data_IF_079298412845
#
_entry.id   IF_079298412845
#
_cell.length_a   1.000
_cell.length_b   1.000
_cell.length_c   1.000
_cell.angle_alpha   90.00
_cell.angle_beta   90.00
_cell.angle_gamma   90.00
#
_symmetry.space_group_name_H-M   'P 1'
#
loop_
_entity.id
_entity.type
_entity.pdbx_description
1 polymer ?
#
# COMPACT_ATOMS: atom_id res chain seq x y z
N UNK A 1 0.67 23.06 -30.40
CA UNK A 1 1.01 21.62 -29.44
C UNK A 1 1.94 21.71 -28.42
N UNK A 2 1.31 21.72 -27.51
CA UNK A 2 2.34 21.99 -26.09
C UNK A 2 3.08 20.73 -25.94
N UNK A 3 3.84 20.75 -24.77
CA UNK A 3 4.81 19.48 -24.69
C UNK A 3 3.89 18.28 -24.03
N UNK A 4 2.49 18.96 -23.44
CA UNK A 4 2.17 17.58 -22.88
C UNK A 4 1.19 17.11 -23.98
N UNK A 5 0.58 18.04 -24.85
CA UNK A 5 -0.64 17.30 -26.21
C UNK A 5 0.81 16.80 -27.18
N UNK A 6 2.29 16.77 -26.98
CA UNK A 6 3.02 16.10 -28.10
C UNK A 6 3.10 14.56 -27.19
N UNK A 7 3.20 14.84 -26.02
CA UNK A 7 3.20 13.33 -24.92
C UNK A 7 2.09 12.52 -25.37
N UNK A 8 0.91 12.99 -25.30
CA UNK A 8 -0.43 12.40 -24.98
C UNK A 8 -0.32 11.72 -27.02
N UNK A 9 0.04 12.73 -27.65
CA UNK A 9 -0.26 11.64 -28.99
C UNK A 9 0.49 10.65 -29.24
N UNK A 10 1.91 11.02 -28.79
CA UNK A 10 2.71 9.60 -28.57
C UNK A 10 2.38 8.39 -27.97
N UNK A 11 1.84 8.38 -26.92
CA UNK A 11 0.59 7.76 -25.85
C UNK A 11 -0.26 6.48 -27.27
N UNK A 12 -1.32 7.62 -27.55
CA UNK A 12 -1.88 6.96 -28.58
C UNK A 12 -1.33 6.46 -29.73
N UNK A 13 -0.14 6.33 -30.35
CA UNK A 13 0.76 5.86 -31.32
C UNK A 13 1.87 4.36 -31.22
N UNK A 14 1.83 5.03 -29.75
CA UNK A 14 3.08 3.99 -28.85
C UNK A 14 2.67 2.89 -28.25
N UNK A 15 1.36 3.27 -27.33
CA UNK A 15 1.32 2.15 -26.04
C UNK A 15 0.48 1.30 -26.90
N UNK A 16 0.28 -0.09 -26.47
CA UNK A 16 -1.01 -1.17 -26.44
C UNK A 16 -2.26 -0.14 -26.65
N UNK A 17 -3.28 -1.13 -27.53
CA UNK A 17 -4.59 -0.69 -27.86
C UNK A 17 -5.44 -0.54 -26.21
N UNK A 18 -4.87 -1.76 -25.87
CA UNK A 18 -5.42 -2.04 -24.07
C UNK A 18 -5.06 -1.00 -23.52
N UNK A 19 -4.09 -0.36 -22.95
CA UNK A 19 -3.09 0.48 -22.07
C UNK A 19 -4.59 1.86 -21.78
N UNK A 20 -4.27 2.63 -20.61
CA UNK A 20 -4.85 3.90 -20.56
C UNK A 20 -3.81 4.68 -21.04
N UNK A 21 -4.48 6.00 -21.18
CA UNK A 21 -3.99 6.87 -22.23
C UNK A 21 -4.11 8.52 -20.95
N UNK A 22 -3.41 8.77 -21.20
CA UNK A 22 -3.90 10.42 -20.25
C UNK A 22 -4.82 11.50 -20.67
N UNK A 23 -4.68 11.84 -21.97
CA UNK A 23 -6.17 12.32 -22.76
C UNK A 23 -7.44 11.80 -22.72
N UNK A 24 -7.51 10.53 -22.08
CA UNK A 24 -8.57 9.84 -21.74
C UNK A 24 -9.35 9.73 -20.45
N UNK A 25 -8.03 10.13 -19.71
CA UNK A 25 -8.39 10.67 -18.31
C UNK A 25 -9.33 11.40 -17.57
N UNK A 26 -10.11 11.41 -16.32
CA UNK A 26 -10.94 12.57 -16.26
C UNK A 26 -10.59 12.47 -14.70
N UNK A 27 -10.90 13.24 -13.95
CA UNK A 27 -10.62 14.24 -12.42
C UNK A 27 -12.05 14.44 -11.90
N UNK A 28 -12.25 14.16 -10.63
CA UNK A 28 -13.77 14.60 -10.36
C UNK A 28 -14.08 16.15 -10.18
N UNK A 29 -13.08 16.67 -9.67
CA UNK A 29 -13.06 18.06 -9.73
C UNK A 29 -12.49 18.59 -10.93
N UNK A 30 -12.87 19.44 -12.25
CA UNK A 30 -12.26 19.81 -13.37
C UNK A 30 -11.05 20.86 -13.26
N UNK A 31 -10.09 20.62 -13.54
CA UNK A 31 -8.81 21.75 -13.55
C UNK A 31 -8.07 21.58 -14.91
N UNK A 32 -7.87 23.32 -14.99
CA UNK A 32 -7.11 23.25 -16.51
C UNK A 32 -6.00 22.61 -17.06
N UNK A 33 -5.55 21.82 -17.83
CA UNK A 33 -4.54 20.85 -18.18
C UNK A 33 -3.48 21.62 -18.10
N UNK A 34 -2.48 21.13 -17.70
CA UNK A 34 -1.17 21.88 -18.03
C UNK A 34 -0.37 21.45 -18.99
N UNK A 35 0.71 22.55 -19.13
CA UNK A 35 1.13 22.77 -20.35
C UNK A 35 2.29 21.76 -21.18
N UNK A 36 3.13 21.22 -20.09
CA UNK A 36 4.10 20.50 -19.60
C UNK A 36 3.46 19.09 -19.64
N UNK A 37 3.16 18.48 -18.31
CA UNK A 37 2.87 17.34 -18.03
C UNK A 37 1.74 16.32 -18.41
N UNK A 38 1.50 15.26 -18.62
CA UNK A 38 0.23 14.43 -18.51
C UNK A 38 -1.01 14.50 -17.14
N UNK A 39 -2.19 14.22 -17.38
CA UNK A 39 -2.56 14.21 -16.53
C UNK A 39 -2.12 12.75 -15.24
N UNK A 40 -1.28 11.78 -15.73
CA UNK A 40 -0.84 10.43 -14.85
C UNK A 40 0.58 11.11 -14.25
N UNK A 41 1.18 12.53 -14.91
CA UNK A 41 2.32 12.90 -14.36
C UNK A 41 1.74 13.91 -13.22
N UNK A 42 1.03 14.73 -13.25
CA UNK A 42 0.72 15.18 -12.38
C UNK A 42 0.01 14.81 -11.22
N UNK A 43 -0.44 13.35 -11.21
CA UNK A 43 -1.04 12.53 -10.23
C UNK A 43 0.21 12.15 -9.21
N UNK A 44 1.17 11.55 -10.25
CA UNK A 44 2.71 10.97 -9.99
C UNK A 44 2.93 12.45 -8.60
N UNK A 45 3.33 13.47 -9.35
CA UNK A 45 3.83 14.43 -8.03
C UNK A 45 3.03 15.30 -7.20
N UNK A 46 1.55 14.81 -7.63
CA UNK A 46 1.25 15.30 -6.18
C UNK A 46 0.92 14.23 -5.11
N UNK A 47 1.38 12.93 -5.51
CA UNK A 47 1.18 11.77 -4.64
C UNK A 47 2.98 11.87 -3.60
N UNK A 48 3.93 12.16 -4.87
CA UNK A 48 5.14 11.91 -3.97
C UNK A 48 5.43 13.70 -2.97
N UNK A 49 4.36 14.73 -3.27
CA UNK A 49 4.66 15.89 -2.17
C UNK A 49 3.64 15.52 -0.85
N UNK A 50 2.79 14.43 -1.18
CA UNK A 50 2.25 14.24 -0.01
C UNK A 50 2.58 14.14 1.09
N UNK A 51 1.55 14.77 2.78
CA UNK A 51 2.35 14.28 3.69
C UNK A 51 2.51 12.95 3.80
N UNK A 52 1.03 11.70 3.36
CA UNK A 52 0.90 10.66 3.65
C UNK A 52 2.61 9.87 2.85
N UNK A 53 2.91 10.32 1.75
CA UNK A 53 4.11 9.65 1.07
C UNK A 53 5.15 9.97 1.86
N UNK A 54 5.72 10.71 2.48
CA UNK A 54 6.62 11.17 3.21
C UNK A 54 6.73 10.44 4.23
N UNK A 55 5.43 10.18 4.77
CA UNK A 55 5.47 9.50 6.71
C UNK A 55 5.99 8.05 6.07
N UNK A 56 5.75 7.86 5.02
CA UNK A 56 6.14 5.95 4.25
C UNK A 56 7.71 5.12 4.82
N UNK A 57 8.56 6.72 5.10
CA UNK A 57 9.41 6.67 5.13
C UNK A 57 9.63 6.18 6.69
N UNK A 58 8.93 6.81 7.73
CA UNK A 58 8.73 6.16 9.41
C UNK A 58 7.64 5.23 9.64
N UNK A 59 7.28 4.61 8.50
CA UNK A 59 6.20 3.35 9.27
C UNK A 59 7.06 1.97 8.84
N UNK A 60 7.23 1.03 9.75
CA UNK A 60 7.15 -0.62 9.43
C UNK A 60 6.76 -1.25 8.52
N UNK A 61 7.04 -1.99 7.51
CA UNK A 61 6.86 -2.48 6.83
C UNK A 61 6.03 -3.80 7.51
N UNK A 62 6.30 -4.98 7.78
CA UNK A 62 6.13 -6.02 8.74
C UNK A 62 6.93 -6.24 9.52
N UNK A 63 8.18 -5.79 10.02
CA UNK A 63 9.33 -6.28 11.34
C UNK A 63 9.61 -5.18 12.15
N UNK A 64 9.35 -4.98 13.44
CA UNK A 64 9.21 -3.83 14.18
C UNK A 64 10.54 -4.16 15.55
N UNK A 65 11.90 -4.07 14.93
CA UNK A 65 12.97 -4.38 15.60
C UNK A 65 13.60 -3.25 15.79
N UNK A 66 14.45 -2.40 17.12
CA UNK A 66 14.70 -1.10 17.19
C UNK A 66 16.16 -1.47 17.26
N UNK A 67 16.64 -2.16 17.34
CA UNK A 67 18.18 -2.28 17.22
C UNK A 67 18.95 -2.77 15.72
N UNK A 68 18.13 -2.79 14.59
CA UNK A 68 19.06 -2.74 12.95
C UNK A 68 18.51 -1.54 12.26
N UNK A 69 19.87 -1.11 11.94
CA UNK A 69 19.89 0.24 11.17
C UNK A 69 19.64 0.12 9.59
N UNK A 70 19.29 -1.19 9.31
CA UNK A 70 18.62 -1.69 7.58
C UNK A 70 17.55 -2.30 7.71
N UNK A 71 16.39 -2.20 8.32
CA UNK A 71 14.97 -2.70 8.20
C UNK A 71 14.20 -1.65 7.10
N UNK A 72 13.32 -2.36 6.16
CA UNK A 72 12.35 -2.02 5.13
C UNK A 72 11.54 -1.25 5.46
N UNK A 73 11.69 0.27 5.44
CA UNK A 73 9.94 1.01 5.60
C UNK A 73 9.27 0.75 4.33
N UNK A 74 8.02 1.15 4.58
CA UNK A 74 6.72 1.12 3.47
C UNK A 74 7.98 1.86 2.25
N UNK A 75 8.30 3.20 2.10
CA UNK A 75 8.98 3.72 1.36
C UNK A 75 9.55 2.49 0.50
N UNK A 76 10.68 1.99 0.93
CA UNK A 76 11.16 0.91 0.61
C UNK A 76 10.71 -0.03 -0.22
N UNK A 77 9.30 -0.68 0.23
CA UNK A 77 8.60 -1.28 -0.21
C UNK A 77 7.76 -1.20 -1.48
N UNK A 78 7.38 -0.04 -1.37
CA UNK A 78 6.91 0.78 -2.37
C UNK A 78 7.44 1.58 -3.73
N UNK A 79 8.89 1.50 -3.20
CA UNK A 79 9.71 1.85 -4.45
C UNK A 79 10.35 0.66 -5.28
N UNK A 80 9.92 -0.17 -4.59
CA UNK A 80 10.62 -1.70 -5.17
C UNK A 80 9.48 -2.33 -6.04
N UNK A 81 8.19 -1.96 -5.14
CA UNK A 81 6.86 -2.29 -6.28
C UNK A 81 6.94 -1.27 -7.18
N UNK A 82 6.81 -0.25 -7.42
CA UNK A 82 7.42 0.62 -8.22
C UNK A 82 8.24 0.45 -9.54
N UNK A 83 9.46 0.28 -8.96
CA UNK A 83 10.31 -0.52 -9.93
C UNK A 83 10.15 -1.18 -10.66
N UNK A 84 9.60 -2.74 -9.84
CA UNK A 84 9.39 -4.20 -10.71
C UNK A 84 7.84 -3.66 -11.70
N UNK A 85 6.59 -2.87 -11.50
CA UNK A 85 5.69 -2.56 -11.82
C UNK A 85 5.86 -1.63 -12.95
N UNK A 86 6.74 -0.63 -13.24
CA UNK A 86 7.23 -0.12 -14.31
C UNK A 86 7.96 -0.95 -15.38
N UNK A 87 9.24 -1.96 -14.41
CA UNK A 87 9.26 -2.84 -15.60
C UNK A 87 8.55 -3.26 -16.34
N UNK A 88 7.62 -3.81 -16.07
CA UNK A 88 6.49 -4.50 -16.51
C UNK A 88 5.96 -4.03 -17.31
N UNK A 89 4.81 -3.19 -17.03
CA UNK A 89 4.48 -2.18 -17.91
C UNK A 89 5.05 -1.47 -19.06
N UNK A 90 6.38 -1.40 -18.61
CA UNK A 90 6.98 -0.77 -20.43
C UNK A 90 7.33 -1.82 -20.72
N UNK A 91 7.60 -2.98 -20.75
CA UNK A 91 7.53 -4.43 -21.57
C UNK A 91 6.21 -4.88 -22.40
N UNK A 92 5.19 -4.81 -21.45
CA UNK A 92 3.76 -4.39 -21.88
C UNK A 92 3.24 -3.26 -22.81
N UNK A 93 3.81 -2.23 -23.51
CA UNK A 93 3.47 -0.85 -23.46
C UNK A 93 2.21 -0.39 -22.99
N UNK A 94 2.25 -0.13 -21.56
CA UNK A 94 1.14 -0.06 -21.30
C UNK A 94 1.63 1.30 -20.63
N UNK A 95 1.22 2.23 -19.96
CA UNK A 95 0.80 4.09 -19.60
C UNK A 95 2.15 3.48 -18.35
N UNK A 96 2.77 3.95 -18.77
CA UNK A 96 3.90 3.95 -17.29
C UNK A 96 3.84 4.80 -16.05
N UNK A 97 3.49 6.70 -16.91
CA UNK A 97 3.40 7.31 -15.51
C UNK A 97 2.21 7.12 -14.56
N UNK A 98 0.88 6.14 -15.32
CA UNK A 98 -0.01 5.50 -14.85
C UNK A 98 0.11 4.80 -13.94
N UNK A 99 0.77 3.54 -13.93
CA UNK A 99 1.28 2.47 -13.28
C UNK A 99 2.00 3.05 -12.13
N UNK A 100 2.97 4.09 -12.38
CA UNK A 100 3.91 4.47 -11.17
C UNK A 100 3.10 5.34 -10.55
N UNK A 101 2.17 6.73 -10.69
CA UNK A 101 1.47 7.13 -9.35
C UNK A 101 0.52 6.14 -9.09
N UNK A 102 0.13 4.60 -9.29
CA UNK A 102 -0.66 3.72 -8.74
C UNK A 102 0.15 3.63 -7.66
N UNK A 103 1.74 2.24 -8.47
CA UNK A 103 2.21 2.02 -7.17
C UNK A 103 2.74 2.84 -6.26
N UNK A 104 3.09 4.15 -6.57
CA UNK A 104 3.53 5.38 -5.17
C UNK A 104 2.63 5.75 -4.57
N UNK A 105 0.93 5.23 -4.88
CA UNK A 105 -0.04 5.62 -3.62
C UNK A 105 -0.81 4.75 -3.12
N UNK A 106 -0.87 3.17 -3.53
CA UNK A 106 -1.38 2.16 -3.04
C UNK A 106 -1.36 1.85 -1.36
N UNK A 107 -0.01 1.96 -1.12
CA UNK A 107 0.18 2.03 0.15
C UNK A 107 0.10 3.42 0.92
N UNK A 108 -0.56 4.15 0.63
CA UNK A 108 -0.62 5.39 1.74
C UNK A 108 -1.23 5.59 3.01
N UNK A 109 -2.47 4.79 3.13
CA UNK A 109 -3.63 4.10 3.90
C UNK A 109 -2.94 3.23 4.90
N UNK A 110 -1.54 3.00 4.72
CA UNK A 110 -1.43 1.79 5.84
C UNK A 110 -1.09 2.21 7.52
N UNK A 111 -1.81 1.85 8.85
CA UNK A 111 -1.27 1.90 10.03
C UNK A 111 0.04 1.71 10.19
N UNK A 112 0.27 2.77 11.57
CA UNK A 112 1.66 2.48 12.33
C UNK A 112 1.82 1.03 12.16
N UNK A 113 2.88 0.56 12.51
CA UNK A 113 3.01 -1.03 12.81
C UNK A 113 2.81 -2.02 11.86
N UNK A 114 2.63 -2.06 10.33
CA UNK A 114 2.26 -2.39 9.67
C UNK A 114 0.76 -3.35 9.71
N UNK A 115 1.09 -4.62 9.72
CA UNK A 115 -0.35 -5.72 9.63
C UNK A 115 -0.84 -5.56 11.33
N UNK A 116 0.04 -5.17 11.69
CA UNK A 116 -0.17 -5.69 13.09
C UNK A 116 -0.84 -4.27 13.96
N UNK A 117 -0.69 -3.20 13.33
CA UNK A 117 -1.76 -1.69 13.36
C UNK A 117 -2.98 -2.12 12.64
N UNK A 118 -2.29 -2.63 11.65
CA UNK A 118 -4.28 -2.82 10.67
C UNK A 118 -4.83 -3.43 11.43
N UNK A 119 -4.82 -4.79 12.13
CA UNK A 119 -5.87 -5.54 12.61
C UNK A 119 -6.06 -4.70 14.43
N UNK A 120 -5.13 -4.48 14.50
CA UNK A 120 -5.70 -3.35 15.98
C UNK A 120 -6.87 -2.08 15.75
N UNK A 121 -6.53 -1.48 14.79
CA UNK A 121 -7.33 -0.68 14.16
C UNK A 121 -8.81 -1.08 13.79
N UNK A 122 -8.66 -2.16 13.11
CA UNK A 122 -9.98 -3.06 12.78
C UNK A 122 -10.55 -3.33 13.57
N UNK A 123 -9.95 -3.84 14.88
CA UNK A 123 -10.88 -4.34 15.57
C UNK A 123 -11.16 -3.54 16.98
N UNK A 124 -10.18 -2.43 17.16
CA UNK A 124 -10.66 -1.32 17.94
C UNK A 124 -11.82 -0.64 16.95
N UNK A 125 -12.09 -0.35 16.06
CA UNK A 125 -12.77 0.34 14.90
C UNK A 125 -14.29 -0.46 15.33
N UNK A 126 -14.39 -1.95 14.87
CA UNK A 126 -15.63 -2.88 15.38
C UNK A 126 -16.02 -2.54 16.09
N UNK A 127 -15.32 -2.67 17.58
CA UNK A 127 -15.73 -2.25 18.71
C UNK A 127 -16.81 -1.29 19.18
N UNK A 128 -16.67 0.06 18.49
CA UNK A 128 -17.37 1.15 18.28
C UNK A 128 -18.73 0.85 17.25
N UNK A 129 -18.21 0.46 16.11
CA UNK A 129 -19.39 0.32 14.99
C UNK A 129 -19.19 -0.98 14.08
N UNK A 130 -20.11 -2.63 14.44
CA UNK A 130 -19.83 -3.08 14.09
C UNK A 130 -20.31 -3.71 12.64
N UNK A 131 -20.54 -2.89 12.19
CA UNK A 131 -21.03 -3.22 10.72
C UNK A 131 -19.95 -3.12 9.83
N UNK A 132 -18.72 -1.61 10.15
CA UNK A 132 -17.64 -1.36 9.76
C UNK A 132 -16.88 -1.78 10.35
N UNK A 133 -15.09 -1.32 9.46
CA UNK A 133 -13.88 -1.64 9.69
C UNK A 133 -12.57 -0.77 9.24
N UNK A 134 -12.12 -1.26 9.69
CA UNK A 134 -10.21 -0.57 9.18
C UNK A 134 -9.66 -1.59 8.08
N UNK A 135 -9.55 -0.87 6.55
CA UNK A 135 -8.75 -1.47 5.92
C UNK A 135 -7.66 -0.65 5.01
N UNK A 136 -6.48 -0.92 4.78
CA UNK A 136 -5.46 -0.04 4.49
C UNK A 136 -5.59 0.36 2.49
N UNK A 137 -6.33 -0.13 2.41
CA UNK A 137 -6.44 -0.22 0.85
C UNK A 137 -7.99 0.92 0.61
N UNK A 138 -8.90 0.86 1.62
CA UNK A 138 -9.76 1.97 1.33
C UNK A 138 -9.45 3.13 2.35
N UNK A 139 -8.46 3.06 3.49
CA UNK A 139 -7.64 4.01 4.10
C UNK A 139 -6.93 4.90 3.02
N UNK A 140 -6.19 4.08 2.11
CA UNK A 140 -5.21 4.93 0.77
C UNK A 140 -5.96 5.49 -0.22
N UNK A 141 -7.57 5.20 -0.48
CA UNK A 141 -8.51 5.95 -1.08
C UNK A 141 -8.79 7.09 -0.43
N UNK A 142 -9.04 7.06 0.71
CA UNK A 142 -9.47 8.09 1.39
C UNK A 142 -8.38 9.04 1.91
N UNK A 143 -6.88 8.57 1.74
CA UNK A 143 -6.36 9.31 2.08
C UNK A 143 -5.98 10.62 0.90
N UNK A 144 -6.20 10.24 -0.19
CA UNK A 144 -6.09 10.78 -1.69
C UNK A 144 -7.41 11.47 -2.28
N UNK A 145 -8.58 10.94 -1.65
CA UNK A 145 -9.69 11.68 -2.04
C UNK A 145 -10.29 13.03 -0.51
N UNK A 146 -9.60 12.71 0.70
CA UNK A 146 -10.43 13.24 1.63
C UNK A 146 -9.37 13.84 2.46
N UNK A 147 -8.74 13.52 2.98
CA UNK A 147 -7.45 13.75 3.96
C UNK A 147 -6.46 14.56 3.53
N UNK A 148 -5.67 14.36 3.07
CA UNK A 148 -5.07 15.16 1.91
C UNK A 148 -5.68 16.48 1.16
N UNK A 149 -4.72 17.54 1.02
CA UNK A 149 -5.72 18.55 0.75
C UNK A 149 -4.45 19.37 -0.50
N UNK A 150 -5.52 19.99 -1.16
CA UNK A 150 -4.54 20.37 -2.66
C UNK A 150 -5.51 21.53 -3.32
N UNK A 151 -4.68 22.63 -2.83
CA UNK A 151 -5.45 23.88 -2.97
C UNK A 151 -6.24 24.02 -1.87
N UNK A 152 -7.55 24.49 -2.32
CA UNK A 152 -8.78 25.00 -1.18
C UNK A 152 -9.46 23.64 -0.88
N UNK A 153 -9.26 22.48 -2.14
CA UNK A 153 -10.31 21.38 -1.75
C UNK A 153 -9.43 20.09 -0.83
N UNK A 154 -10.24 19.01 -0.76
CA UNK A 154 -10.36 18.30 0.02
C UNK A 154 -9.71 16.55 -1.03
N UNK A 155 -8.73 16.18 -0.94
CA UNK A 155 -7.78 15.19 -1.15
C UNK A 155 -6.82 15.45 -2.35
N UNK A 156 -6.13 14.94 -2.82
CA UNK A 156 -5.06 15.49 -4.61
C UNK A 156 -6.12 15.63 -5.69
N UNK A 157 -7.06 15.36 -5.75
CA UNK A 157 -7.81 15.72 -6.93
C UNK A 157 -7.39 14.29 -7.86
N UNK A 158 -7.09 12.93 -8.11
CA UNK A 158 -6.28 12.08 -8.53
C UNK A 158 -7.32 12.03 -9.76
N UNK A 159 -6.64 11.47 -11.11
CA UNK A 159 -7.58 11.01 -12.09
C UNK A 159 -8.11 9.94 -12.01
N UNK A 160 -9.37 9.50 -12.13
CA UNK A 160 -10.29 8.22 -11.74
C UNK A 160 -9.72 6.77 -12.06
N UNK A 161 -8.95 7.12 -12.87
CA UNK A 161 -7.58 5.84 -13.41
C UNK A 161 -6.59 5.33 -11.81
N UNK A 162 -6.16 6.54 -11.43
CA UNK A 162 -4.84 6.38 -10.39
C UNK A 162 -6.23 5.62 -9.18
N UNK A 163 -7.19 6.14 -9.18
CA UNK A 163 -8.22 5.93 -7.94
C UNK A 163 -8.31 4.11 -8.17
N UNK A 164 -8.85 4.21 -9.18
CA UNK A 164 -9.47 2.62 -9.39
C UNK A 164 -8.30 1.93 -9.15
N UNK A 165 -6.73 2.09 -9.81
CA UNK A 165 -5.73 1.33 -9.15
C UNK A 165 -5.43 1.25 -8.02
N UNK A 166 -5.54 2.03 -6.92
CA UNK A 166 -5.26 1.88 -5.47
C UNK A 166 -6.43 0.89 -4.88
N UNK A 167 -7.33 1.43 -5.25
CA UNK A 167 -8.54 0.72 -4.81
C UNK A 167 -8.79 -0.78 -4.99
N UNK A 168 -8.02 -1.39 -5.80
CA UNK A 168 -8.08 -2.69 -6.17
C UNK A 168 -6.97 -3.02 -6.44
N UNK A 169 -5.87 -2.79 -6.15
CA UNK A 169 -3.99 -3.46 -5.82
C UNK A 169 -4.31 -4.49 -4.82
N UNK A 170 -5.28 -4.51 -3.74
CA UNK A 170 -4.73 -5.41 -2.37
C UNK A 170 -6.20 -6.64 -2.63
N UNK A 171 -5.50 -7.37 -2.46
CA UNK A 171 -5.69 -9.05 -2.62
C UNK A 171 -6.15 -10.13 -1.39
N UNK A 172 -5.69 -9.63 -0.30
CA UNK A 172 -5.17 -10.45 1.08
C UNK A 172 -4.63 -11.06 1.03
N UNK A 173 -5.64 -12.90 1.52
CA UNK A 173 -4.56 -13.86 1.67
C UNK A 173 -5.01 -14.54 0.06
N UNK A 174 -5.57 -14.09 -0.70
CA UNK A 174 -6.65 -14.65 -1.99
C UNK A 174 -5.21 -15.37 -2.88
N UNK A 175 -5.40 -16.22 -3.73
CA UNK A 175 -4.68 -16.59 -4.85
C UNK A 175 -4.46 -15.49 -5.87
N UNK A 176 -3.49 -15.49 -6.50
CA UNK A 176 -3.63 -14.57 -7.75
C UNK A 176 -4.34 -14.64 -8.56
N UNK A 177 -4.84 -15.95 -9.24
CA UNK A 177 -5.41 -16.24 -9.98
C UNK A 177 -7.14 -16.67 -10.00
N UNK A 178 -7.46 -16.04 -8.65
CA UNK A 178 -8.76 -16.06 -8.45
C UNK A 178 -9.70 -15.44 -9.19
N UNK A 179 -10.77 -15.97 -9.70
CA UNK A 179 -11.47 -15.45 -10.68
C UNK A 179 -12.28 -14.35 -9.97
N UNK A 180 -13.04 -14.81 -8.70
CA UNK A 180 -13.95 -13.99 -7.80
C UNK A 180 -12.72 -12.29 -7.70
N UNK A 181 -11.77 -11.88 -7.38
CA UNK A 181 -11.03 -10.65 -7.18
C UNK A 181 -11.50 -9.75 -7.99
N UNK A 182 -11.69 -8.99 -7.43
CA UNK A 182 -11.45 -7.61 -7.56
C UNK A 182 -10.81 -6.67 -8.18
N UNK A 183 -10.86 -6.25 -9.81
CA UNK A 183 -9.43 -6.06 -10.65
C UNK A 183 -9.81 -4.91 -11.19
N UNK A 184 -8.70 -4.06 -11.08
CA UNK A 184 -8.45 -2.25 -11.47
C UNK A 184 -8.84 -2.79 -13.34
N UNK A 185 -10.22 -2.19 -13.63
CA UNK A 185 -10.52 -1.95 -14.96
C UNK A 185 -9.23 -1.37 -15.92
N UNK A 186 -8.37 -0.62 -15.43
CA UNK A 186 -6.86 -0.50 -16.14
C UNK A 186 -5.46 -1.87 -16.03
N UNK A 187 -4.72 -2.09 -17.51
CA UNK A 187 -4.09 -2.69 -17.33
C UNK A 187 -3.23 -2.83 -16.34
N UNK A 188 -2.38 -1.00 -16.31
CA UNK A 188 -1.34 -0.98 -15.10
C UNK A 188 -2.27 -0.39 -13.80
N UNK A 189 -3.24 -0.95 -13.95
CA UNK A 189 -3.67 -1.26 -12.14
C UNK A 189 -3.13 -2.80 -12.09
N UNK A 190 -3.87 -3.50 -12.81
CA UNK A 190 -3.57 -4.81 -12.53
C UNK A 190 -2.13 -5.40 -12.46
N UNK A 191 -1.14 -4.27 -13.20
CA UNK A 191 0.61 -4.77 -12.71
C UNK A 191 0.39 -4.19 -11.74
N UNK A 192 0.12 -3.14 -10.97
CA UNK A 192 0.61 -2.89 -9.57
C UNK A 192 0.14 -4.03 -8.69
N UNK A 193 -1.07 -4.14 -8.79
CA UNK A 193 -1.39 -5.47 -8.18
C UNK A 193 -0.85 -7.09 -7.84
N UNK A 194 0.01 -7.04 -9.24
CA UNK A 194 1.20 -8.49 -9.10
C UNK A 194 2.47 -7.90 -8.72
N UNK A 195 3.11 -6.91 -9.29
CA UNK A 195 4.09 -6.30 -8.72
C UNK A 195 3.96 -6.45 -6.66
N UNK A 196 2.94 -5.76 -6.40
CA UNK A 196 3.32 -5.59 -5.07
C UNK A 196 3.10 -6.91 -4.48
N UNK A 197 2.73 -8.28 -4.86
CA UNK A 197 3.01 -9.51 -4.47
C UNK A 197 3.95 -9.77 -4.46
N UNK A 198 4.66 -9.64 -6.02
CA UNK A 198 6.12 -10.00 -6.36
C UNK A 198 6.78 -9.31 -5.40
N UNK A 199 6.89 -8.03 -4.98
CA UNK A 199 7.78 -7.33 -4.33
C UNK A 199 7.48 -8.15 -2.63
N UNK A 200 6.43 -8.08 -2.02
CA UNK A 200 6.01 -8.99 -0.85
C UNK A 200 6.47 -10.51 -0.72
N UNK A 201 6.25 -11.11 -1.37
CA UNK A 201 7.17 -12.46 -1.18
C UNK A 201 8.64 -12.51 -1.42
N UNK A 202 9.00 -12.18 -2.14
CA UNK A 202 10.47 -11.63 -2.38
C UNK A 202 11.37 -11.03 -1.03
N UNK A 203 10.80 -9.65 -0.46
CA UNK A 203 11.28 -9.20 0.39
C UNK A 203 11.47 -9.40 1.81
N UNK A 204 10.09 -9.76 1.92
CA UNK A 204 8.82 -10.56 3.60
C UNK A 204 10.33 -12.00 3.52
N UNK A 205 10.12 -12.48 2.14
CA UNK A 205 11.28 -13.98 2.79
C UNK A 205 12.94 -13.65 3.43
N UNK A 206 12.94 -12.40 2.30
CA UNK A 206 14.55 -11.89 2.84
C UNK A 206 15.14 -11.99 4.34
N UNK A 207 13.57 -10.82 4.41
CA UNK A 207 14.09 -10.44 5.98
C UNK A 207 13.27 -10.79 6.89
N UNK A 208 12.85 -12.01 6.74
CA UNK A 208 12.39 -13.17 7.38
C UNK A 208 13.48 -14.13 8.35
N UNK A 209 14.21 -14.42 6.72
CA UNK A 209 15.94 -15.31 6.65
C UNK A 209 16.42 -14.77 7.45
N UNK A 210 16.97 -13.04 7.14
CA UNK A 210 18.05 -11.80 7.67
C UNK A 210 17.37 -11.88 9.49
N UNK A 211 15.86 -11.77 9.70
CA UNK A 211 15.53 -11.99 11.14
C UNK A 211 15.80 -13.53 12.00
N UNK A 212 16.47 -14.46 11.21
CA UNK A 212 16.49 -15.40 12.13
C UNK A 212 15.12 -16.18 11.86
N UNK A 213 14.21 -15.57 11.23
CA UNK A 213 12.67 -16.36 11.75
C UNK A 213 12.19 -17.66 11.19
N UNK A 214 12.92 -17.82 9.73
CA UNK A 214 13.10 -18.89 9.15
C UNK A 214 14.42 -19.27 8.55
N UNK A 215 14.92 -20.52 8.70
CA UNK A 215 15.87 -20.53 8.60
C UNK A 215 16.10 -20.82 6.77
N UNK A 216 17.20 -20.65 6.29
CA UNK A 216 17.32 -21.10 4.24
C UNK A 216 16.22 -22.49 4.21
N UNK A 217 17.03 -23.39 4.89
CA UNK A 217 16.44 -24.68 4.67
C UNK A 217 14.77 -24.91 5.01
N UNK A 218 14.13 -24.59 5.72
CA UNK A 218 12.60 -24.61 5.88
C UNK A 218 12.25 -24.09 4.79
N UNK A 219 13.04 -23.16 3.67
CA UNK A 219 11.81 -22.52 2.80
C UNK A 219 11.50 -23.56 1.71
N UNK A 220 10.17 -23.53 1.19
CA UNK A 220 9.69 -24.79 0.63
C UNK A 220 10.72 -24.67 -0.72
N UNK A 221 11.19 -26.26 -1.26
CA UNK A 221 12.05 -25.91 -2.43
C UNK A 221 11.00 -26.57 -3.81
N UNK A 222 9.93 -26.87 -3.75
CA UNK A 222 9.17 -26.49 -5.09
C UNK A 222 8.87 -25.16 -5.44
N UNK A 223 8.30 -24.44 -4.62
CA UNK A 223 8.37 -22.78 -5.21
C UNK A 223 10.04 -22.33 -5.57
N UNK A 224 10.73 -22.45 -5.00
CA UNK A 224 12.31 -22.15 -5.31
C UNK A 224 12.76 -22.60 -6.32
N UNK A 225 12.46 -24.13 -6.75
CA UNK A 225 12.73 -25.02 -8.35
C UNK A 225 12.32 -23.90 -8.90
N UNK A 226 10.90 -23.78 -8.92
CA UNK A 226 9.83 -22.71 -9.99
C UNK A 226 10.06 -21.18 -10.49
N UNK A 227 10.60 -20.43 -9.31
CA UNK A 227 10.88 -18.77 -9.32
C UNK A 227 12.34 -18.75 -9.23
N UNK A 228 13.22 -19.36 -8.45
CA UNK A 228 14.66 -19.44 -8.52
C UNK A 228 14.61 -19.28 -6.62
N UNK A 229 16.44 -19.79 -6.41
CA UNK A 229 16.81 -19.98 -5.10
C UNK A 229 17.30 -18.35 -4.80
N UNK A 230 17.14 -17.09 -5.24
CA UNK A 230 18.12 -16.04 -5.16
C UNK A 230 16.82 -14.69 -5.47
N UNK A 231 16.87 -14.00 -4.51
CA UNK A 231 16.57 -12.87 -4.72
C UNK A 231 15.75 -12.32 -6.05
N UNK A 232 17.03 -11.80 -6.91
CA UNK A 232 17.29 -11.61 -8.13
C UNK A 232 16.32 -12.31 -9.01
N UNK A 233 16.84 -13.75 -9.08
CA UNK A 233 16.08 -14.99 -10.34
C UNK A 233 14.86 -14.59 -10.02
N UNK A 234 14.15 -15.10 -8.45
CA UNK A 234 12.46 -14.65 -8.32
C UNK A 234 11.99 -13.09 -9.01
N UNK A 235 12.58 -12.72 -8.61
CA UNK A 235 11.92 -11.39 -9.28
C UNK A 235 12.16 -11.36 -10.89
N UNK A 236 12.89 -11.63 -11.51
CA UNK A 236 13.13 -11.75 -12.69
C UNK A 236 11.97 -12.84 -13.16
N UNK A 237 12.33 -13.91 -12.84
CA UNK A 237 10.86 -15.52 -13.14
C UNK A 237 9.50 -14.82 -13.48
N UNK A 238 9.30 -14.21 -12.06
CA UNK A 238 8.18 -13.87 -11.78
C UNK A 238 7.46 -12.70 -13.50
N UNK A 239 8.76 -11.95 -12.95
CA UNK A 239 8.19 -10.63 -13.95
C UNK A 239 8.30 -10.82 -15.27
N UNK A 240 9.68 -11.82 -15.82
CA UNK A 240 9.22 -12.82 -17.47
C UNK A 240 7.94 -13.15 -17.77
N UNK A 241 7.52 -14.21 -16.57
CA UNK A 241 6.20 -14.79 -17.34
C UNK A 241 5.16 -14.12 -16.84
N UNK A 242 4.92 -12.93 -16.09
CA UNK A 242 3.75 -12.02 -16.25
C UNK A 242 3.97 -11.18 -18.00
N UNK A 243 4.69 -10.38 -17.93
CA UNK A 243 5.44 -10.26 -19.28
C UNK A 243 4.68 -11.20 -20.56
N UNK A 244 5.40 -12.59 -20.26
CA UNK A 244 4.87 -13.33 -21.62
C UNK A 244 3.40 -13.61 -21.36
N UNK A 245 3.18 -14.00 -20.61
CA UNK A 245 1.75 -14.69 -20.36
C UNK A 245 0.93 -14.04 -20.56
N UNK A 246 1.09 -12.59 -20.15
CA UNK A 246 -0.16 -11.37 -20.88
C UNK A 246 -0.08 -10.80 -21.75
N UNK A 247 0.84 -10.93 -22.50
CA UNK A 247 1.51 -10.73 -23.71
C UNK A 247 -0.04 -10.29 -24.84
N UNK A 248 -0.47 -9.41 -25.60
CA UNK A 248 -1.24 -9.51 -26.24
C UNK A 248 -2.94 -9.97 -26.00
N UNK A 249 -2.81 -9.57 -24.50
CA UNK A 249 -4.18 -10.67 -24.03
C UNK A 249 -4.76 -8.40 -23.11
N UNK A 250 -6.00 -8.90 -23.23
CA UNK A 250 -6.99 -7.75 -22.66
C UNK A 250 -6.76 -7.98 -20.79
N UNK A 251 -5.56 -8.48 -20.37
CA UNK A 251 -5.60 -9.03 -18.74
C UNK A 251 -3.99 -9.32 -18.48
N UNK A 252 -4.03 -9.03 -17.35
CA UNK A 252 -2.45 -9.31 -16.40
C UNK A 252 -2.62 -10.18 -15.66
N UNK A 253 -1.99 -11.31 -15.96
CA UNK A 253 -1.78 -12.96 -14.96
C UNK A 253 -0.25 -12.99 -15.18
N UNK A 254 -0.11 -13.99 -14.44
CA UNK A 254 0.88 -15.17 -14.57
C UNK A 254 0.51 -16.38 -14.45
N UNK A 255 1.13 -17.34 -15.45
CA UNK A 255 1.17 -18.54 -15.87
C UNK A 255 0.57 -18.91 -14.48
N UNK A 256 0.12 -20.16 -14.60
CA UNK A 256 -1.01 -21.34 -13.38
C UNK A 256 0.34 -21.71 -12.88
N UNK A 257 1.38 -22.19 -13.17
CA UNK A 257 2.89 -23.12 -12.61
C UNK A 257 3.33 -21.58 -11.50
N UNK A 258 3.26 -20.53 -12.49
CA UNK A 258 4.62 -19.31 -11.48
C UNK A 258 3.08 -19.05 -10.44
N UNK A 259 2.65 -18.97 -10.77
CA UNK A 259 1.63 -17.78 -10.01
C UNK A 259 1.41 -19.13 -8.52
N UNK A 260 1.05 -20.61 -8.75
CA UNK A 260 0.94 -21.44 -7.80
C UNK A 260 2.36 -21.49 -7.06
N UNK A 261 3.34 -21.34 -7.75
CA UNK A 261 4.39 -21.51 -7.01
C UNK A 261 4.37 -20.08 -5.80
N UNK A 262 4.14 -18.97 -6.85
CA UNK A 262 4.16 -17.54 -5.51
C UNK A 262 3.05 -17.54 -4.47
N UNK A 263 1.87 -18.31 -4.74
CA UNK A 263 0.48 -18.32 -3.76
C UNK A 263 1.43 -19.36 -2.78
N UNK A 264 2.30 -20.38 -3.23
CA UNK A 264 2.99 -21.76 -2.20
C UNK A 264 3.73 -20.59 -0.91
N UNK A 265 4.57 -19.61 -2.09
CA UNK A 265 5.84 -18.79 -0.91
C UNK A 265 4.81 -18.06 0.23
N UNK A 266 3.81 -17.24 -0.35
CA UNK A 266 3.28 -16.43 0.45
C UNK A 266 2.21 -17.00 2.00
N UNK A 267 1.71 -18.34 1.25
CA UNK A 267 1.22 -19.33 2.49
C UNK A 267 1.99 -19.70 3.47
N UNK A 268 3.29 -20.11 3.07
CA UNK A 268 4.38 -20.25 3.88
C UNK A 268 4.40 -19.14 4.25
N UNK A 269 5.04 -17.81 4.05
CA UNK A 269 5.27 -16.91 4.84
C UNK A 269 4.41 -16.67 5.78
N UNK A 270 3.28 -16.41 4.98
CA UNK A 270 2.09 -15.95 6.47
C UNK A 270 1.92 -17.34 7.53
N UNK A 271 2.24 -18.31 7.54
CA UNK A 271 2.01 -19.30 8.43
C UNK A 271 3.02 -18.84 9.27
N UNK A 272 4.92 -18.92 8.71
CA UNK A 272 5.65 -19.18 9.48
C UNK A 272 6.34 -17.92 10.27
N UNK A 273 5.45 -16.45 9.63
CA UNK A 273 6.48 -15.03 9.73
C UNK A 273 4.69 -14.81 10.78
N UNK A 274 3.75 -14.68 10.07
CA UNK A 274 2.70 -13.73 10.42
C UNK A 274 1.75 -14.30 11.46
N UNK A 275 1.58 -15.78 11.62
CA UNK A 275 0.78 -16.29 12.40
C UNK A 275 1.57 -16.51 13.82
N UNK A 276 3.00 -17.35 13.13
CA UNK A 276 3.94 -17.75 14.56
C UNK A 276 4.57 -16.74 15.18
N UNK A 277 4.98 -15.88 14.85
CA UNK A 277 5.55 -14.76 15.40
C UNK A 277 4.82 -13.77 16.24
N UNK A 278 2.98 -13.72 15.78
CA UNK A 278 2.53 -12.77 16.39
C UNK A 278 1.80 -13.47 17.84
N UNK A 279 2.44 -14.79 18.71
CA UNK A 279 2.41 -15.21 19.62
C UNK A 279 4.39 -15.51 20.75
N UNK A 280 5.18 -15.23 19.83
CA UNK A 280 6.49 -14.63 20.40
C UNK A 280 7.08 -13.58 20.11
N UNK A 281 6.40 -12.70 19.75
CA UNK A 281 6.82 -11.11 19.54
C UNK A 281 6.27 -9.95 20.30
N UNK A 282 6.62 -10.36 21.76
CA UNK A 282 6.55 -9.25 22.71
C UNK A 282 6.10 -7.52 22.30
N UNK A 283 6.76 -7.14 21.16
CA UNK A 283 6.71 -6.36 20.71
C UNK A 283 5.39 -5.66 19.53
N UNK A 284 5.43 -6.60 18.60
CA UNK A 284 3.85 -7.02 17.97
C UNK A 284 2.95 -6.55 19.32
N UNK A 285 2.68 -7.52 20.14
CA UNK A 285 1.51 -7.41 21.28
C UNK A 285 1.74 -6.19 21.50
N UNK A 286 2.63 -5.27 21.68
CA UNK A 286 2.88 -4.03 22.62
C UNK A 286 2.52 -2.90 21.58
N UNK A 287 2.98 -3.27 20.13
CA UNK A 287 2.20 -2.09 18.60
C UNK A 287 0.81 -2.32 18.72
N UNK A 288 -0.36 -3.62 19.19
CA UNK A 288 -1.22 -3.84 18.63
C UNK A 288 -1.65 -3.39 19.74
N UNK A 289 -1.70 -3.57 20.90
CA UNK A 289 -1.78 -2.85 22.40
C UNK A 289 -2.25 -1.07 21.83
N UNK A 290 -1.23 -0.93 21.61
CA UNK A 290 -0.82 0.50 21.63
C UNK A 290 -1.61 1.50 20.58
N UNK A 291 -1.96 0.27 19.48
CA UNK A 291 -2.56 0.96 18.32
C UNK A 291 -4.61 0.97 19.10
N UNK A 292 -4.52 0.07 19.55
CA UNK A 292 -5.70 0.07 19.92
C UNK A 292 -6.32 0.55 21.10
N UNK A 293 -5.58 1.08 21.86
CA UNK A 293 -5.70 1.93 23.00
C UNK A 293 -5.56 3.08 22.78
N UNK A 294 -4.67 3.86 21.34
CA UNK A 294 -4.93 5.21 21.48
C UNK A 294 -6.07 5.34 20.56
N UNK A 295 -6.85 4.43 20.20
CA UNK A 295 -8.24 4.27 19.35
C UNK A 295 -9.13 4.83 20.71
N UNK A 296 -9.39 3.89 21.49
CA UNK A 296 -10.33 4.16 22.12
C UNK A 296 -10.18 5.20 23.14
N UNK A 297 -9.22 6.17 23.53
CA UNK A 297 -8.71 7.03 23.79
C UNK A 297 -9.01 8.39 23.25
N UNK A 298 -8.97 7.93 22.03
CA UNK A 298 -9.87 9.46 21.07
C UNK A 298 -11.11 9.00 20.65
N UNK A 299 -11.88 8.30 20.97
CA UNK A 299 -13.05 8.12 20.91
C UNK A 299 -13.74 8.74 21.87
N UNK A 300 -13.15 8.16 22.90
CA UNK A 300 -13.40 8.69 24.45
C UNK A 300 -13.26 10.42 24.73
N UNK A 301 -11.84 10.60 24.13
CA UNK A 301 -11.66 12.38 24.49
C UNK A 301 -11.13 12.81 23.05
N UNK A 302 -12.31 12.92 22.06
CA UNK A 302 -11.58 13.30 20.86
C UNK A 302 -11.21 14.38 20.81
N UNK A 303 -11.44 15.69 21.75
CA UNK A 303 -10.74 16.97 21.80
C UNK A 303 -8.73 17.00 21.97
N UNK A 304 -8.71 15.61 22.36
CA UNK A 304 -6.95 15.63 22.62
C UNK A 304 -6.38 14.63 20.82
N UNK A 305 -7.23 15.35 20.29
CA UNK A 305 -6.45 15.29 18.80
C UNK A 305 -6.72 16.42 18.29
N UNK A 306 -5.91 16.49 17.12
CA UNK A 306 -5.70 18.42 16.49
C UNK A 306 -6.67 19.12 16.67
N UNK A 307 -7.18 20.13 16.33
CA UNK A 307 -7.71 20.88 16.05
C UNK A 307 -8.15 20.63 14.23
N UNK A 308 -10.04 20.58 14.19
CA UNK A 308 -10.47 20.57 12.84
C UNK A 308 -10.64 19.04 12.57
N UNK A 309 -9.98 17.65 13.73
CA UNK A 309 -10.21 16.39 13.22
C UNK A 309 -11.46 16.37 13.40
N UNK A 310 -11.90 16.57 14.66
CA UNK A 310 -13.40 16.31 14.87
C UNK A 310 -14.38 17.52 15.53
N UNK A 311 -15.80 17.10 15.56
CA UNK A 311 -16.33 18.40 15.74
C UNK A 311 -17.36 17.66 16.85
N UNK A 312 -18.27 18.73 17.53
CA UNK A 312 -18.91 17.96 18.96
C UNK A 312 -20.56 17.56 17.94
N UNK A 313 -20.98 17.60 16.83
CA UNK A 313 -21.80 17.25 16.38
C UNK A 313 -21.94 15.77 15.44
N UNK A 314 -20.69 15.26 15.61
CA UNK A 314 -19.76 14.03 14.85
C UNK A 314 -21.05 12.79 15.76
N UNK A 315 -21.57 12.25 15.33
CA UNK A 315 -22.31 10.93 15.23
C UNK A 315 -21.20 9.64 15.83
N UNK A 316 -21.30 8.65 16.01
CA UNK A 316 -20.16 7.50 16.67
C UNK A 316 -19.36 7.38 15.66
N UNK A 317 -20.17 6.61 14.28
CA UNK A 317 -19.64 6.52 12.98
C UNK A 317 -18.42 7.44 12.59
N UNK A 318 -19.10 8.84 12.18
CA UNK A 318 -17.64 9.71 11.91
C UNK A 318 -17.19 9.88 12.56
N UNK A 319 -17.17 10.01 14.19
CA UNK A 319 -16.00 10.50 14.82
C UNK A 319 -15.23 8.60 15.11
N UNK A 320 -15.64 7.65 14.90
CA UNK A 320 -14.59 6.49 14.80
C UNK A 320 -14.05 6.82 13.18
N UNK A 321 -14.85 7.37 12.11
CA UNK A 321 -14.00 7.51 10.66
C UNK A 321 -12.55 8.62 11.36
N UNK A 322 -13.46 9.74 12.21
CA UNK A 322 -12.47 11.01 12.26
C UNK A 322 -10.88 10.52 12.98
N UNK A 323 -11.20 9.40 14.17
CA UNK A 323 -10.55 8.84 15.16
C UNK A 323 -9.24 7.65 14.19
N UNK A 324 -9.96 6.98 13.23
CA UNK A 324 -9.14 6.19 12.57
C UNK A 324 -8.45 7.14 11.51
N UNK A 325 -9.00 8.03 10.66
CA UNK A 325 -8.00 8.86 9.93
C UNK A 325 -6.45 9.52 10.74
N UNK A 326 -7.08 10.18 12.07
CA UNK A 326 -5.97 10.51 13.01
C UNK A 326 -4.88 9.20 13.07
N UNK A 327 -4.96 8.16 13.61
CA UNK A 327 -4.26 7.18 14.19
C UNK A 327 -3.66 6.57 12.55
N UNK A 328 -4.26 6.07 12.03
CA UNK A 328 -3.64 5.77 10.88
C UNK A 328 -2.52 6.75 10.08
N UNK A 329 -2.93 7.79 9.92
CA UNK A 329 -2.38 8.59 9.69
C UNK A 329 -0.32 9.27 10.56
N UNK A 330 -0.77 8.50 11.81
CA UNK A 330 0.60 8.76 12.23
C UNK A 330 1.78 7.65 11.81
N UNK A 331 3.17 8.15 12.07
CA UNK A 331 4.36 7.74 12.32
C UNK A 331 4.12 6.83 12.92
N UNK A 332 5.06 5.70 13.32
CA UNK A 332 5.37 4.36 14.63
C UNK A 332 5.80 5.64 15.11
N UNK A 333 7.05 5.99 15.30
CA UNK A 333 7.69 7.13 16.11
C UNK A 333 6.67 7.91 16.98
N UNK A 334 5.91 8.70 16.48
CA UNK A 334 4.73 9.70 16.37
C UNK A 334 3.67 9.18 17.63
N UNK A 335 2.91 7.88 16.67
CA UNK A 335 1.76 6.61 17.73
C UNK A 335 2.71 6.66 19.09
N UNK A 336 4.05 6.03 19.39
CA UNK A 336 4.78 5.66 20.67
C UNK A 336 4.76 6.69 21.54
N UNK A 337 5.05 8.01 20.94
CA UNK A 337 5.08 9.35 21.53
C UNK A 337 3.84 9.82 22.12
N UNK A 338 2.67 9.41 21.09
CA UNK A 338 1.43 9.92 22.05
C UNK A 338 0.57 8.80 22.85
N UNK A 339 1.20 7.72 22.86
CA UNK A 339 0.95 6.64 23.62
C UNK A 339 1.50 6.76 25.16
N UNK A 340 2.87 7.54 25.26
CA UNK A 340 4.04 7.34 26.20
C UNK A 340 3.12 9.02 26.78
N UNK A 341 2.93 9.76 25.90
CA UNK A 341 1.75 10.98 26.57
C UNK A 341 0.46 10.61 27.01
N UNK A 342 -0.02 9.43 26.66
CA UNK A 342 -0.97 9.85 27.04
C UNK A 342 -1.22 8.60 28.32
N UNK A 343 -0.93 7.54 28.44
CA UNK A 343 -1.01 6.04 28.97
C UNK A 343 -0.01 6.16 29.75
N UNK A 344 1.53 6.77 30.09
CA UNK A 344 2.69 6.55 30.90
C UNK A 344 2.81 7.64 31.80
N UNK A 345 2.32 7.55 33.05
CA UNK A 345 2.77 8.64 34.15
C UNK A 345 3.94 9.40 34.20
N UNK A 346 4.28 10.63 34.44
CA UNK A 346 5.13 10.82 34.34
C UNK A 346 5.76 10.96 35.42
N UNK A 347 7.04 10.65 36.49
CA UNK A 347 7.18 11.33 38.00
C UNK A 347 7.66 12.56 37.80
N UNK A 348 6.89 13.07 38.68
CA UNK A 348 6.71 14.97 39.07
C UNK A 348 8.72 15.31 39.11
N UNK A 349 9.01 16.24 38.32
CA UNK A 349 10.46 16.83 38.49
C UNK A 349 10.49 17.13 40.24
N UNK A 350 11.31 16.88 40.73
CA UNK A 350 11.72 16.61 42.23
C UNK A 350 12.57 17.80 42.26
#
# INVERSE_FOLDING_TARGET
>A
MTPRERQEQWELESLAHTAAHAVRSSRERPEEPDPIRTAFQRDRDRIVHSKAFRRLKHKTQVFIDPEEDHFRTRLTHTLEVTQIARTIARALRLNEDLTEAIALAHDLGHSPFGHAGEEALDAAYKSFVPSAGFRHDLQSLRVVEVLEIHGDGPGLNLTWQVRDGIAHHSKGMRDLNDPQLSRSETLEGQVVRIADRIAYVNHDLDDAVRAGMIRPEEVPIEPLRRLGATHSERISTMAMDVIAFSESRDRVDMSTEIAEATDALKHFLYERVYREERFRNDDLLKAQRLVGDLFRFYMEQPDQMPEGTWREDMDTIARAQAVCDYVAGMTDRYAVSRFEKHFVPKGLPL
#
